data_IF_055441267662
#
_entry.id   IF_055441267662
#
_cell.length_a   1.000
_cell.length_b   1.000
_cell.length_c   1.000
_cell.angle_alpha   90.00
_cell.angle_beta   90.00
_cell.angle_gamma   90.00
#
_symmetry.space_group_name_H-M   'P 1'
#
loop_
_entity.id
_entity.type
_entity.pdbx_description
1 polymer ?
#
# COMPACT_ATOMS: atom_id res chain seq x y z
N UNK A 1 24.02 18.00 15.41
CA UNK A 1 23.67 18.18 13.96
C UNK A 1 22.87 17.52 13.45
N UNK A 2 22.34 16.26 13.24
CA UNK A 2 21.79 15.10 12.88
C UNK A 2 20.32 15.14 13.50
N UNK A 3 20.12 16.05 14.55
CA UNK A 3 18.58 15.45 15.23
C UNK A 3 17.88 16.63 15.59
N UNK A 4 18.22 17.71 14.64
CA UNK A 4 17.27 18.56 14.23
C UNK A 4 16.64 18.45 12.78
N UNK A 5 15.33 18.07 12.76
CA UNK A 5 14.76 18.12 11.51
C UNK A 5 14.82 19.88 10.77
N UNK A 6 15.13 19.75 9.41
CA UNK A 6 15.11 20.79 8.60
C UNK A 6 13.64 21.80 8.76
N UNK A 7 13.20 22.99 9.06
CA UNK A 7 12.23 23.60 8.87
C UNK A 7 11.85 23.25 7.72
N UNK A 8 12.41 23.66 6.51
CA UNK A 8 12.34 23.11 5.28
C UNK A 8 12.65 22.07 4.80
N UNK A 9 11.87 21.43 3.94
CA UNK A 9 12.61 19.71 3.08
C UNK A 9 13.19 20.83 2.24
N UNK A 10 14.66 19.67 2.12
CA UNK A 10 15.62 19.59 0.84
C UNK A 10 15.35 18.43 -0.36
N UNK A 11 15.87 19.12 -1.38
CA UNK A 11 16.07 18.64 -2.72
C UNK A 11 17.10 17.67 -2.73
N UNK A 12 16.72 16.19 -2.98
CA UNK A 12 18.47 15.08 -3.32
C UNK A 12 18.22 15.17 -4.78
N UNK A 13 19.60 15.07 -5.02
CA UNK A 13 19.36 14.17 -6.41
C UNK A 13 21.24 12.92 -6.16
N UNK A 14 20.05 11.66 -6.60
CA UNK A 14 21.29 10.55 -6.16
C UNK A 14 21.44 9.90 -7.77
N UNK A 15 22.54 9.90 -8.08
CA UNK A 15 22.95 9.27 -9.70
C UNK A 15 23.10 7.64 -9.05
N UNK A 16 22.54 7.02 -10.15
CA UNK A 16 22.93 5.70 -10.35
C UNK A 16 23.62 4.85 -11.20
N UNK A 17 24.28 4.61 -11.30
CA UNK A 17 24.98 3.40 -12.51
C UNK A 17 24.58 2.93 -13.36
N UNK A 18 24.55 2.98 -14.92
CA UNK A 18 24.34 2.59 -16.12
C UNK A 18 23.54 1.00 -16.13
N UNK A 19 24.38 0.07 -15.02
CA UNK A 19 23.97 -1.24 -15.26
C UNK A 19 22.17 -1.39 -14.45
N UNK A 20 21.80 -0.20 -13.98
CA UNK A 20 20.64 -0.48 -13.20
C UNK A 20 19.66 0.63 -14.21
N UNK A 21 20.18 0.73 -15.14
CA UNK A 21 19.31 1.99 -16.38
C UNK A 21 17.91 1.18 -16.61
N UNK A 22 17.68 -0.01 -16.72
CA UNK A 22 16.98 -0.78 -17.15
C UNK A 22 15.89 -1.28 -15.54
N UNK A 23 16.09 -0.52 -14.41
CA UNK A 23 15.28 -0.84 -13.44
C UNK A 23 14.57 0.19 -13.19
N UNK A 24 13.17 -0.38 -13.15
CA UNK A 24 12.00 0.60 -13.44
C UNK A 24 11.45 1.19 -11.91
N UNK A 25 11.74 0.57 -10.95
CA UNK A 25 11.25 0.27 -9.49
C UNK A 25 12.73 0.88 -8.47
N UNK A 26 13.48 1.82 -9.15
CA UNK A 26 14.53 2.14 -8.06
C UNK A 26 13.84 3.02 -7.20
N UNK A 27 13.86 4.20 -5.74
CA UNK A 27 13.32 5.00 -5.14
C UNK A 27 14.28 4.93 -4.25
N UNK A 28 14.35 6.44 -3.51
CA UNK A 28 14.90 6.80 -2.69
C UNK A 28 14.44 6.29 -1.24
N UNK A 29 15.29 6.05 -0.22
CA UNK A 29 14.90 5.65 1.29
C UNK A 29 15.72 6.56 1.89
N UNK A 30 15.29 7.03 3.10
CA UNK A 30 16.17 7.47 4.25
C UNK A 30 15.44 6.25 5.47
N UNK A 31 16.96 6.42 6.13
CA UNK A 31 17.05 5.74 7.37
C UNK A 31 16.33 6.47 8.30
N UNK A 32 14.86 5.61 9.34
CA UNK A 32 14.15 6.39 9.87
C UNK A 32 15.03 5.27 11.74
N UNK A 33 15.24 5.81 12.16
CA UNK A 33 16.16 5.07 13.85
C UNK A 33 14.96 4.28 14.20
N UNK A 34 13.36 4.84 14.07
CA UNK A 34 12.37 3.59 14.64
C UNK A 34 11.92 2.50 14.06
N UNK A 35 11.96 2.96 12.47
CA UNK A 35 10.79 2.26 11.41
C UNK A 35 11.40 1.65 10.30
N UNK A 36 13.23 1.95 10.73
CA UNK A 36 13.79 1.75 9.66
C UNK A 36 14.06 2.14 8.08
N UNK A 37 14.23 1.77 6.90
CA UNK A 37 13.99 2.01 5.67
C UNK A 37 12.29 2.76 5.70
N UNK A 38 12.58 4.04 5.32
CA UNK A 38 11.20 4.49 4.84
C UNK A 38 11.22 4.84 3.42
N UNK A 39 10.13 4.82 2.95
CA UNK A 39 9.96 5.68 1.25
C UNK A 39 10.50 7.35 1.19
N UNK A 40 10.87 7.39 0.21
CA UNK A 40 10.77 9.22 -0.15
C UNK A 40 10.34 8.64 -1.53
N UNK A 41 9.16 9.81 -1.86
CA UNK A 41 8.48 9.69 -3.11
C UNK A 41 10.22 10.49 -3.78
N UNK A 42 9.69 9.15 -4.86
CA UNK A 42 11.20 9.89 -6.02
C UNK A 42 10.65 9.96 -7.71
N UNK A 43 11.39 10.79 -8.16
CA UNK A 43 11.13 11.57 -9.46
C UNK A 43 12.81 10.65 -9.98
N UNK A 44 12.51 9.33 -10.66
CA UNK A 44 13.46 9.03 -11.65
C UNK A 44 13.65 9.66 -13.14
N UNK A 45 14.92 10.17 -13.38
CA UNK A 45 15.04 10.83 -14.81
C UNK A 45 16.01 9.80 -15.30
N UNK A 46 15.37 8.72 -16.17
CA UNK A 46 16.40 7.78 -16.61
C UNK A 46 16.92 7.91 -17.07
N UNK A 47 17.15 8.94 -18.32
CA UNK A 47 18.06 9.21 -18.88
C UNK A 47 19.44 9.64 -18.48
N UNK A 48 19.14 10.82 -17.20
CA UNK A 48 20.54 11.19 -16.82
C UNK A 48 20.42 10.09 -15.80
N UNK A 49 19.93 8.89 -15.29
CA UNK A 49 19.95 8.40 -14.30
C UNK A 49 20.27 8.50 -12.76
N UNK A 50 19.31 9.86 -12.65
CA UNK A 50 19.34 10.62 -11.46
C UNK A 50 17.97 10.42 -11.06
N UNK A 51 17.91 9.74 -9.54
CA UNK A 51 16.32 10.05 -8.61
C UNK A 51 16.96 11.19 -7.75
N UNK A 52 15.67 12.50 -7.53
CA UNK A 52 15.37 13.21 -6.91
C UNK A 52 14.18 12.63 -5.89
N UNK A 53 14.18 13.41 -4.78
CA UNK A 53 13.47 13.43 -3.65
C UNK A 53 13.70 14.62 -3.09
N UNK A 54 12.03 14.75 -1.70
CA UNK A 54 12.55 15.77 -0.97
C UNK A 54 12.76 14.97 0.30
N UNK A 55 14.27 15.62 1.23
CA UNK A 55 14.09 15.15 2.70
C UNK A 55 14.20 16.37 3.47
N UNK A 56 13.66 16.08 4.54
CA UNK A 56 13.39 16.88 6.07
C UNK A 56 14.47 16.48 7.25
N UNK A 57 15.52 15.42 6.82
CA UNK A 57 16.51 15.31 7.86
C UNK A 57 17.41 14.81 6.69
N UNK A 58 18.71 14.91 7.08
CA UNK A 58 20.18 14.41 6.83
C UNK A 58 20.41 13.36 7.17
N UNK A 59 19.59 11.77 7.55
CA UNK A 59 20.15 10.73 8.27
C UNK A 59 20.73 10.21 6.72
N UNK A 60 21.15 8.59 6.80
CA UNK A 60 21.51 8.01 6.21
C UNK A 60 20.56 7.77 4.40
N UNK A 61 20.83 7.87 3.67
CA UNK A 61 19.77 8.14 2.30
C UNK A 61 20.33 6.88 1.37
N UNK A 62 19.66 6.13 0.36
CA UNK A 62 20.15 5.51 -0.42
C UNK A 62 19.08 5.15 -1.53
N UNK A 63 19.61 4.07 -2.72
CA UNK A 63 18.97 3.88 -3.45
C UNK A 63 18.46 2.51 -3.49
N UNK A 64 17.17 1.90 -3.30
CA UNK A 64 16.84 0.45 -3.44
C UNK A 64 15.97 0.20 -4.33
N UNK A 65 15.65 -1.10 -4.64
CA UNK A 65 15.02 -1.43 -5.97
C UNK A 65 13.56 -2.31 -5.27
N UNK A 66 12.94 -2.07 -5.19
CA UNK A 66 11.33 -2.17 -4.27
C UNK A 66 10.31 -3.17 -5.79
N UNK A 67 11.02 -4.22 -5.67
CA UNK A 67 10.17 -5.09 -6.12
C UNK A 67 8.90 -6.15 -5.55
N UNK A 68 9.21 -6.06 -4.43
CA UNK A 68 7.86 -6.99 -3.63
C UNK A 68 6.50 -6.72 -3.51
N UNK A 69 5.98 -7.42 -3.85
CA UNK A 69 4.40 -7.25 -3.34
C UNK A 69 3.84 -7.12 -2.19
N UNK A 70 2.91 -6.21 -1.87
CA UNK A 70 2.52 -6.33 -0.49
C UNK A 70 1.26 -7.57 -0.31
N UNK A 71 1.24 -7.85 1.53
CA UNK A 71 0.60 -8.91 1.58
C UNK A 71 -1.06 -8.67 1.97
N UNK A 72 -1.77 -9.14 1.25
CA UNK A 72 -3.10 -9.86 2.32
C UNK A 72 -3.19 -10.19 3.78
N UNK A 73 -2.89 -9.99 4.64
CA UNK A 73 -3.08 -10.78 5.67
C UNK A 73 -4.11 -11.61 5.57
N UNK A 74 -5.51 -11.25 5.83
CA UNK A 74 -6.80 -11.71 6.01
C UNK A 74 -7.48 -10.64 5.76
N UNK A 75 -8.66 -11.06 4.71
CA UNK A 75 -9.98 -11.34 4.51
C UNK A 75 -11.11 -11.73 5.14
N UNK A 76 -12.15 -10.55 5.56
CA UNK A 76 -13.30 -10.79 6.64
C UNK A 76 -14.35 -9.97 5.62
N UNK A 77 -15.42 -11.03 5.49
CA UNK A 77 -15.49 -12.37 5.16
C UNK A 77 -14.19 -13.39 4.82
N UNK A 78 -14.49 -14.29 5.12
CA UNK A 78 -13.14 -15.13 4.47
C UNK A 78 -14.28 -15.89 3.05
N UNK A 79 -13.01 -16.63 2.68
CA UNK A 79 -13.23 -17.56 1.85
C UNK A 79 -13.91 -18.93 2.14
N UNK A 80 -15.23 -18.92 1.04
CA UNK A 80 -16.07 -20.24 1.06
C UNK A 80 -16.75 -20.12 2.98
N UNK A 81 -16.51 -18.69 3.30
CA UNK A 81 -17.08 -18.84 4.38
C UNK A 81 -18.61 -18.60 4.27
N UNK A 82 -19.84 -19.13 5.90
CA UNK A 82 -21.25 -18.96 5.75
C UNK A 82 -21.39 -17.73 6.61
N UNK A 83 -22.29 -16.75 6.64
CA UNK A 83 -22.91 -16.04 7.63
C UNK A 83 -23.85 -15.73 7.37
N UNK A 84 -24.57 -15.59 8.84
CA UNK A 84 -25.70 -14.97 8.67
C UNK A 84 -26.57 -13.26 8.19
N UNK A 85 -27.37 -13.62 6.98
CA UNK A 85 -27.35 -11.99 6.80
C UNK A 85 -27.60 -10.69 7.98
N UNK A 86 -27.63 -11.41 9.23
CA UNK A 86 -28.10 -10.39 10.33
C UNK A 86 -26.81 -9.58 10.67
N UNK A 87 -25.95 -10.88 10.94
CA UNK A 87 -24.49 -10.66 11.29
C UNK A 87 -23.25 -10.32 11.10
N UNK A 88 -23.56 -10.35 9.69
CA UNK A 88 -22.32 -9.71 8.60
C UNK A 88 -22.83 -8.26 8.18
N UNK A 89 -22.41 -7.35 8.44
CA UNK A 89 -22.38 -6.09 8.66
C UNK A 89 -20.91 -5.70 8.38
N UNK A 90 -20.00 -6.02 8.57
CA UNK A 90 -18.72 -5.26 8.05
C UNK A 90 -17.73 -5.98 7.16
N UNK A 91 -16.98 -5.41 6.62
CA UNK A 91 -15.94 -6.25 5.90
C UNK A 91 -14.40 -5.68 6.70
N UNK A 92 -13.79 -6.67 6.51
CA UNK A 92 -12.21 -5.94 7.20
C UNK A 92 -11.19 -6.74 6.56
N UNK A 93 -10.33 -5.83 5.87
CA UNK A 93 -9.06 -6.35 5.51
C UNK A 93 -7.69 -6.36 6.18
N UNK A 94 -6.83 -6.70 6.33
CA UNK A 94 -5.42 -6.36 7.37
C UNK A 94 -4.48 -6.71 5.73
N UNK A 95 -3.56 -5.45 5.71
CA UNK A 95 -2.69 -5.79 4.70
C UNK A 95 -1.05 -5.60 5.33
N UNK A 96 -0.08 -5.72 4.72
CA UNK A 96 0.86 -5.40 5.08
C UNK A 96 2.13 -5.20 4.02
N UNK A 97 2.86 -4.82 4.25
CA UNK A 97 4.22 -4.27 3.10
C UNK A 97 5.41 -4.28 3.95
N UNK A 98 6.84 -4.63 3.33
CA UNK A 98 7.87 -4.57 4.21
C UNK A 98 8.88 -3.58 3.61
N UNK A 99 8.26 -2.70 2.61
CA UNK A 99 9.32 -1.01 2.23
C UNK A 99 9.00 -0.21 1.86
N UNK A 100 8.21 -0.21 0.61
CA UNK A 100 7.34 1.10 0.09
C UNK A 100 6.27 1.61 1.00
N UNK A 101 5.59 0.77 1.93
CA UNK A 101 4.11 0.83 2.28
C UNK A 101 3.18 1.55 1.51
N UNK A 102 2.07 1.90 1.76
CA UNK A 102 1.18 2.35 1.36
C UNK A 102 0.58 3.66 1.42
N UNK A 103 0.54 4.33 -0.22
CA UNK A 103 0.38 5.45 -0.61
C UNK A 103 -1.69 5.55 0.69
N UNK A 104 -1.76 6.67 1.40
CA UNK A 104 -2.87 6.88 2.18
C UNK A 104 -4.71 7.15 0.98
N UNK A 105 -3.98 7.58 -0.39
CA UNK A 105 -4.76 7.62 -1.32
C UNK A 105 -5.76 7.02 -1.80
N UNK A 106 -6.98 7.19 -1.91
CA UNK A 106 -8.25 6.08 -2.75
C UNK A 106 -7.51 5.35 -3.87
N UNK A 107 -6.27 5.74 -5.00
CA UNK A 107 -5.62 4.88 -5.88
C UNK A 107 -5.27 3.63 -5.66
N UNK A 108 -4.67 3.66 -4.05
CA UNK A 108 -3.62 2.28 -3.53
C UNK A 108 -4.45 1.52 -3.64
N UNK A 109 -6.38 1.23 -3.41
CA UNK A 109 -7.35 0.61 -3.07
C UNK A 109 -8.12 0.35 -3.42
N UNK A 110 -8.45 -1.21 -4.36
CA UNK A 110 -9.94 -1.38 -4.67
C UNK A 110 -10.58 -2.52 -4.04
N UNK A 111 -11.49 -1.95 -3.88
CA UNK A 111 -12.67 -3.07 -3.25
C UNK A 111 -14.40 -2.86 -4.11
N UNK A 112 -13.94 -4.45 -4.99
CA UNK A 112 -15.61 -4.68 -5.55
C UNK A 112 -16.62 -5.76 -4.56
N UNK A 113 -17.64 -5.61 -4.60
CA UNK A 113 -18.47 -6.14 -4.13
C UNK A 113 -19.49 -6.74 -5.08
N UNK A 114 -19.46 -7.89 -5.78
CA UNK A 114 -20.78 -8.14 -6.75
C UNK A 114 -20.57 -7.31 -7.88
N UNK A 115 -19.19 -7.36 -8.79
CA UNK A 115 -18.85 -6.21 -9.57
C UNK A 115 -19.53 -4.91 -9.31
N UNK A 116 -19.38 -4.00 -8.51
CA UNK A 116 -19.82 -2.70 -7.84
C UNK A 116 -18.63 -2.25 -6.73
N UNK A 117 -18.03 -1.35 -7.06
CA UNK A 117 -16.83 -0.81 -6.30
C UNK A 117 -17.56 -0.17 -5.06
N UNK A 118 -16.59 -0.23 -3.87
CA UNK A 118 -17.39 0.02 -2.53
C UNK A 118 -15.85 1.25 -2.21
N UNK A 119 -16.53 2.27 -1.71
CA UNK A 119 -15.66 3.31 -0.72
C UNK A 119 -15.58 3.01 0.71
N UNK A 120 -14.12 2.72 0.86
CA UNK A 120 -13.70 1.77 2.31
C UNK A 120 -13.36 2.92 3.21
N UNK A 121 -12.80 2.95 4.27
CA UNK A 121 -11.73 3.89 5.00
C UNK A 121 -10.55 2.69 5.45
N UNK A 122 -9.53 3.65 5.20
CA UNK A 122 -8.08 3.07 6.01
C UNK A 122 -7.56 3.31 6.70
N UNK A 123 -7.02 2.46 8.02
CA UNK A 123 -6.33 3.17 9.02
C UNK A 123 -5.15 2.69 8.73
N UNK A 124 -3.75 3.96 8.69
CA UNK A 124 -2.23 3.81 8.36
C UNK A 124 -2.06 2.43 9.03
N UNK A 125 -2.22 2.95 10.87
CA UNK A 125 -1.67 2.84 11.85
C UNK A 125 -1.78 0.91 12.05
N UNK A 126 -3.18 0.90 11.74
CA UNK A 126 -3.29 -0.36 11.88
C UNK A 126 -3.43 -1.38 10.78
N UNK A 127 -3.15 -0.69 9.62
CA UNK A 127 -2.69 -1.19 8.60
C UNK A 127 -3.98 -1.85 7.65
N UNK A 128 -5.09 -1.60 7.83
CA UNK A 128 -6.37 -2.42 7.72
C UNK A 128 -7.63 -1.49 6.78
N UNK A 129 -8.24 -2.00 5.95
CA UNK A 129 -9.34 -1.32 5.33
C UNK A 129 -10.59 -2.26 5.78
N UNK A 130 -11.47 -1.44 6.01
CA UNK A 130 -12.69 -1.52 6.64
C UNK A 130 -14.25 -0.52 5.99
N UNK A 131 -15.08 -1.66 5.77
CA UNK A 131 -15.94 -1.19 5.12
C UNK A 131 -17.49 -1.17 6.05
N UNK A 132 -18.48 -0.49 6.52
CA UNK A 132 -19.94 -1.11 7.04
C UNK A 132 -21.15 -1.22 5.94
N UNK A 133 -21.37 -2.33 5.74
CA UNK A 133 -22.91 -2.52 5.24
C UNK A 133 -23.95 -1.26 5.67
N UNK A 134 -24.76 -0.72 4.67
CA UNK A 134 -25.50 -0.02 4.80
C UNK A 134 -26.51 -0.56 4.86
N UNK A 135 -26.46 -1.53 4.53
CA UNK A 135 -27.67 -2.84 4.75
C UNK A 135 -27.47 -4.26 4.32
N UNK A 136 -28.41 -4.98 5.25
CA UNK A 136 -27.75 -6.78 4.81
C UNK A 136 -27.78 -7.38 3.91
N UNK A 137 -26.57 -8.08 3.38
CA UNK A 137 -26.54 -8.47 1.92
C UNK A 137 -28.20 -9.34 1.74
N UNK A 138 -28.36 -9.68 0.67
CA UNK A 138 -29.15 -10.83 -0.10
C UNK A 138 -29.00 -12.61 0.30
N UNK A 139 -29.66 -12.99 0.20
CA UNK A 139 -29.54 -14.87 1.24
C UNK A 139 -28.81 -14.87 -0.68
N UNK A 140 -27.80 -15.95 -0.39
CA UNK A 140 -26.70 -16.47 -1.69
C UNK A 140 -25.42 -16.09 -1.69
N UNK A 141 -24.86 -16.35 -2.28
CA UNK A 141 -23.14 -16.19 -3.32
C UNK A 141 -23.03 -14.76 -3.22
N UNK A 142 -21.69 -14.38 -2.72
CA UNK A 142 -21.37 -12.92 -2.92
C UNK A 142 -20.04 -13.18 -3.04
N UNK A 143 -19.31 -12.73 -4.37
CA UNK A 143 -17.87 -12.74 -4.46
C UNK A 143 -17.16 -10.96 -3.88
N UNK A 144 -16.16 -11.02 -3.38
CA UNK A 144 -15.52 -9.50 -2.49
C UNK A 144 -14.31 -9.43 -3.15
N UNK A 145 -13.50 -9.00 -4.13
CA UNK A 145 -12.78 -8.80 -4.84
C UNK A 145 -11.69 -7.40 -3.95
N UNK A 146 -10.57 -7.81 -3.79
CA UNK A 146 -9.41 -6.86 -3.37
C UNK A 146 -8.07 -6.80 -3.83
N UNK A 147 -8.18 -5.58 -4.35
CA UNK A 147 -6.46 -5.36 -4.76
C UNK A 147 -5.80 -3.84 -4.08
N UNK A 148 -4.89 -3.96 -3.83
CA UNK A 148 -4.10 -3.12 -3.06
C UNK A 148 -2.42 -2.92 -3.64
N UNK A 149 -1.91 -1.97 -3.88
CA UNK A 149 -0.49 -1.92 -4.15
C UNK A 149 0.01 -0.37 -3.88
N UNK A 150 1.65 -0.52 -3.73
CA UNK A 150 2.39 -0.45 -2.98
C UNK A 150 2.71 1.10 -3.48
N UNK A 151 3.52 1.82 -2.65
CA UNK A 151 4.21 3.27 -3.32
C UNK A 151 4.97 2.99 -4.58
N UNK A 152 5.97 1.74 -4.74
CA UNK A 152 6.86 1.56 -5.83
C UNK A 152 6.34 0.68 -6.44
N UNK A 153 4.72 0.53 -6.92
CA UNK A 153 4.00 -0.15 -7.64
C UNK A 153 3.48 -1.58 -8.19
N UNK A 154 3.95 -1.66 -6.81
CA UNK A 154 4.24 -3.49 -6.69
C UNK A 154 2.36 -3.45 -5.95
N UNK A 155 1.65 -4.68 -6.73
CA UNK A 155 -0.18 -5.16 -6.49
C UNK A 155 0.42 -6.31 -5.92
N UNK A 156 -0.99 -6.51 -5.11
CA UNK A 156 -1.67 -8.01 -4.58
C UNK A 156 -2.87 -8.10 -5.04
N UNK A 157 -3.69 -9.07 -5.11
CA UNK A 157 -5.06 -8.95 -5.49
C UNK A 157 -5.64 -10.60 -5.07
N UNK A 158 -6.64 -10.88 -4.28
CA UNK A 158 -7.28 -11.83 -3.30
C UNK A 158 -8.37 -11.27 -3.92
N UNK A 159 -9.52 -12.79 -4.73
CA UNK A 159 -10.92 -12.79 -4.85
C UNK A 159 -11.32 -13.65 -3.46
N UNK A 160 -12.71 -13.45 -2.77
CA UNK A 160 -13.18 -14.21 -2.08
C UNK A 160 -14.54 -14.89 -2.45
N UNK A 161 -14.95 -15.96 -2.03
CA UNK A 161 -16.31 -16.19 -2.32
C UNK A 161 -16.95 -16.58 -1.13
N UNK A 162 -18.37 -16.11 -0.67
CA UNK A 162 -18.65 -16.29 0.71
C UNK A 162 -20.33 -16.35 0.52
N UNK A 163 -20.97 -16.90 1.11
CA UNK A 163 -22.35 -17.34 1.53
C UNK A 163 -23.26 -16.82 2.43
N UNK A 164 -24.03 -16.18 2.48
CA UNK A 164 -25.14 -15.22 3.19
C UNK A 164 -26.40 -16.31 3.14
N UNK A 165 -26.74 -16.55 4.38
CA UNK A 165 -28.17 -17.49 4.76
C UNK A 165 -29.09 -16.62 5.78
#
# INVERSE_FOLDING_TARGET
PFQQPLLNPINIAIRYSSKYKDRNKLHLYFYDQKEGWSFIQTENNNERQVLTGEIKQLDAITIIEDVVSPIIKSIHPGHNGQYPSLELSTFKIKIDDLLSGFDPSESSFELILDDQSLIYAYQPKLKTISYELDRPLLIGEHSLQFTVKDRAGNKASQTVKFKVY
#
